data_IF_669443598706
#
_entry.id   IF_669443598706
#
_cell.length_a   1.000
_cell.length_b   1.000
_cell.length_c   1.000
_cell.angle_alpha   90.00
_cell.angle_beta   90.00
_cell.angle_gamma   90.00
#
_symmetry.space_group_name_H-M   'P 1'
#
loop_
_entity.id
_entity.type
_entity.pdbx_description
1 polymer ?
#
# COMPACT_ATOMS: atom_id res chain seq x y z
N UNK A 1 -35.37 -32.77 6.16
CA UNK A 1 -34.78 -34.00 5.84
C UNK A 1 -34.58 -33.15 4.55
N UNK A 2 -32.93 -33.08 3.92
CA UNK A 2 -31.56 -33.93 4.63
C UNK A 2 -30.64 -32.28 4.11
N UNK A 3 -30.09 -32.05 4.85
CA UNK A 3 -28.56 -31.22 4.25
C UNK A 3 -27.59 -32.05 3.63
N UNK A 4 -26.90 -31.62 2.84
CA UNK A 4 -25.79 -32.13 2.12
C UNK A 4 -24.37 -31.09 2.70
N UNK A 5 -23.76 -31.70 3.82
CA UNK A 5 -22.53 -31.11 4.18
C UNK A 5 -21.41 -31.76 3.25
N UNK A 6 -20.60 -31.23 2.40
CA UNK A 6 -19.01 -32.13 1.86
C UNK A 6 -18.08 -31.68 2.72
N UNK A 7 -17.64 -32.89 3.69
CA UNK A 7 -16.54 -33.12 3.96
C UNK A 7 -15.89 -33.17 2.86
N UNK A 8 -14.51 -32.60 2.81
CA UNK A 8 -12.74 -33.16 2.09
C UNK A 8 -12.23 -33.10 3.03
N UNK A 9 -11.99 -34.78 3.70
CA UNK A 9 -10.47 -34.97 4.34
C UNK A 9 -10.08 -36.79 3.50
N UNK A 10 -9.30 -36.49 3.21
CA UNK A 10 -8.39 -37.74 3.10
C UNK A 10 -6.87 -37.73 2.59
N UNK A 11 -5.99 -38.00 3.47
CA UNK A 11 -4.29 -37.85 3.13
C UNK A 11 -3.56 -38.49 1.96
N UNK A 12 -2.62 -37.73 1.44
CA UNK A 12 -1.66 -38.50 0.72
C UNK A 12 -0.76 -37.00 0.64
N UNK A 13 0.31 -36.60 1.28
CA UNK A 13 1.40 -36.32 1.54
C UNK A 13 2.49 -35.62 2.47
N UNK A 14 2.65 -37.46 3.09
CA UNK A 14 3.81 -37.67 4.14
C UNK A 14 4.80 -38.10 3.54
N UNK A 15 5.88 -37.63 2.78
CA UNK A 15 6.60 -38.36 2.58
C UNK A 15 7.73 -37.47 1.92
N UNK A 16 8.90 -37.27 2.29
CA UNK A 16 10.16 -36.37 1.95
C UNK A 16 9.93 -35.13 2.89
N UNK A 17 10.26 -35.28 4.10
CA UNK A 17 11.60 -34.32 4.48
C UNK A 17 11.65 -35.27 6.18
N UNK A 18 12.15 -36.63 5.83
CA UNK A 18 12.88 -36.75 7.11
C UNK A 18 14.67 -37.39 6.86
N UNK A 19 15.73 -36.22 6.62
CA UNK A 19 16.56 -36.07 6.58
C UNK A 19 17.40 -34.70 6.73
N UNK A 20 17.23 -34.46 8.02
CA UNK A 20 18.07 -33.35 8.93
C UNK A 20 18.12 -32.82 10.14
N UNK A 21 17.59 -33.79 10.86
CA UNK A 21 17.72 -33.77 12.55
C UNK A 21 18.30 -35.39 12.71
N UNK A 22 20.24 -34.62 13.10
CA UNK A 22 20.95 -35.72 14.15
C UNK A 22 22.18 -34.75 13.91
N UNK A 23 22.22 -33.57 14.94
CA UNK A 23 23.46 -33.13 15.66
C UNK A 23 23.37 -32.12 16.50
N UNK A 24 23.71 -32.24 17.89
CA UNK A 24 23.50 -31.36 18.81
C UNK A 24 22.42 -31.07 19.91
N UNK A 25 22.32 -32.50 20.69
CA UNK A 25 22.27 -31.84 22.13
C UNK A 25 22.95 -31.46 22.93
N UNK A 26 23.08 -30.32 24.09
CA UNK A 26 23.98 -29.86 25.08
C UNK A 26 24.90 -28.54 24.56
N UNK A 27 24.21 -27.51 25.27
CA UNK A 27 24.53 -27.09 26.72
C UNK A 27 23.61 -26.15 27.08
N UNK A 28 23.21 -25.91 28.66
CA UNK A 28 22.62 -25.42 29.22
C UNK A 28 22.34 -23.88 29.10
N UNK A 29 21.11 -23.48 30.12
CA UNK A 29 20.95 -22.27 30.43
C UNK A 29 21.36 -20.82 30.48
N UNK A 30 21.07 -19.73 30.05
CA UNK A 30 20.68 -18.28 30.42
C UNK A 30 19.96 -17.46 29.94
N UNK A 31 19.22 -16.91 30.77
CA UNK A 31 17.94 -15.94 30.62
C UNK A 31 18.33 -15.00 29.80
N UNK A 32 17.69 -14.38 29.03
CA UNK A 32 17.71 -12.62 28.11
C UNK A 32 16.91 -12.98 27.18
N UNK A 33 15.69 -12.14 27.03
CA UNK A 33 14.96 -11.74 26.01
C UNK A 33 16.00 -10.77 25.20
N UNK A 34 16.02 -10.96 23.71
CA UNK A 34 16.78 -10.44 23.07
C UNK A 34 15.99 -9.55 22.41
N UNK A 35 16.22 -8.01 23.30
CA UNK A 35 15.96 -6.77 22.60
C UNK A 35 16.72 -6.26 21.39
N UNK A 36 15.65 -5.42 20.99
CA UNK A 36 15.96 -4.79 19.19
C UNK A 36 16.69 -4.05 18.78
N UNK A 37 18.49 -5.07 18.28
CA UNK A 37 18.74 -3.56 17.89
C UNK A 37 19.17 -3.59 16.25
N UNK A 38 19.10 -2.50 15.88
CA UNK A 38 19.14 -1.91 14.86
C UNK A 38 20.67 -2.39 13.65
N UNK A 39 20.48 -3.36 12.86
CA UNK A 39 21.43 -3.43 11.89
C UNK A 39 21.90 -2.43 11.26
N UNK A 40 23.19 -1.52 11.23
CA UNK A 40 23.46 -0.73 10.68
C UNK A 40 25.28 -0.81 10.47
N UNK A 41 25.14 -1.54 9.01
CA UNK A 41 26.96 -0.88 9.11
C UNK A 41 26.99 -0.61 7.71
N UNK A 42 26.97 0.96 7.94
CA UNK A 42 27.49 1.41 6.76
C UNK A 42 28.61 1.34 5.53
N UNK A 43 29.00 0.37 5.21
CA UNK A 43 30.67 0.73 4.87
C UNK A 43 30.89 -0.20 3.51
N UNK A 44 29.65 -0.55 2.89
CA UNK A 44 30.08 -1.03 1.56
C UNK A 44 28.82 -0.14 0.87
N UNK A 45 28.95 -0.06 -0.33
CA UNK A 45 28.41 1.16 -1.36
C UNK A 45 28.11 1.93 -1.57
N UNK A 46 29.48 2.64 -2.47
CA UNK A 46 29.08 3.61 -3.04
C UNK A 46 28.17 4.03 -4.41
N UNK A 47 26.99 4.45 -3.79
CA UNK A 47 26.04 4.45 -5.09
C UNK A 47 25.38 5.10 -4.55
N UNK A 48 24.27 6.11 -5.89
CA UNK A 48 24.11 7.29 -5.73
C UNK A 48 23.60 8.18 -4.74
N UNK A 49 23.51 9.37 -4.36
CA UNK A 49 23.41 10.41 -3.65
C UNK A 49 21.90 10.73 -3.22
N UNK A 50 20.84 9.81 -3.39
CA UNK A 50 19.37 9.89 -2.92
C UNK A 50 18.93 8.91 -2.32
N UNK A 51 19.20 8.06 -2.10
CA UNK A 51 18.81 6.58 -1.49
C UNK A 51 19.29 7.21 0.20
N UNK A 52 20.60 6.72 0.88
CA UNK A 52 20.52 7.33 2.35
C UNK A 52 19.56 8.52 2.27
N UNK A 53 20.04 9.46 1.47
CA UNK A 53 19.47 11.21 2.00
C UNK A 53 18.16 10.46 1.90
N UNK A 54 16.95 10.13 1.26
CA UNK A 54 15.70 9.66 1.50
C UNK A 54 15.34 8.46 2.56
N UNK A 55 15.71 7.73 2.50
CA UNK A 55 15.89 6.83 3.81
C UNK A 55 16.15 7.67 5.13
N UNK A 56 17.19 8.48 5.13
CA UNK A 56 17.34 9.51 6.40
C UNK A 56 16.06 10.43 6.15
N UNK A 57 15.46 10.77 4.87
CA UNK A 57 14.30 11.89 4.52
C UNK A 57 12.95 11.15 5.49
N UNK A 58 12.88 9.95 5.04
CA UNK A 58 11.51 9.20 5.94
C UNK A 58 11.65 8.85 7.20
N UNK A 59 13.04 8.83 7.63
CA UNK A 59 13.12 8.43 9.37
C UNK A 59 13.70 9.72 9.33
N UNK A 60 13.94 10.60 8.69
CA UNK A 60 13.90 11.91 10.10
C UNK A 60 12.46 12.80 9.95
N UNK A 61 11.85 12.59 8.38
CA UNK A 61 10.48 13.12 8.64
C UNK A 61 9.22 12.37 10.03
N UNK A 62 10.00 11.57 10.88
CA UNK A 62 9.30 11.37 12.02
C UNK A 62 9.62 12.87 12.97
N UNK A 63 10.47 13.64 12.74
CA UNK A 63 11.43 14.64 13.68
C UNK A 63 11.18 15.94 13.24
N UNK A 64 11.61 16.67 11.70
CA UNK A 64 11.54 17.28 11.17
C UNK A 64 11.38 17.62 9.79
N UNK A 65 10.11 18.55 9.64
CA UNK A 65 9.66 18.85 8.06
C UNK A 65 9.24 20.60 7.89
N UNK A 66 9.68 21.32 8.09
CA UNK A 66 9.29 22.97 8.79
C UNK A 66 10.18 23.69 7.05
N UNK A 67 10.87 22.93 5.97
CA UNK A 67 11.08 23.98 5.06
C UNK A 67 10.54 23.95 3.71
N UNK A 68 9.31 22.90 3.67
CA UNK A 68 8.47 22.93 1.84
C UNK A 68 7.78 24.49 2.02
N UNK A 69 7.94 25.45 2.95
CA UNK A 69 7.26 26.93 2.98
C UNK A 69 7.82 27.81 2.66
N UNK A 70 8.96 27.92 1.92
CA UNK A 70 9.97 28.76 1.47
C UNK A 70 10.35 29.65 -0.15
N UNK A 71 10.72 28.08 -0.57
CA UNK A 71 10.97 28.28 -2.08
C UNK A 71 9.63 28.55 -2.98
N UNK A 72 8.68 29.28 -2.51
CA UNK A 72 7.86 29.95 -4.50
C UNK A 72 7.56 31.47 -3.56
N UNK A 73 9.23 32.15 -4.49
CA UNK A 73 9.10 33.14 -4.92
C UNK A 73 9.56 32.94 -6.42
N UNK A 74 9.23 32.98 -7.23
CA UNK A 74 9.65 33.52 -8.51
C UNK A 74 8.62 34.33 -9.37
N UNK A 75 9.20 35.38 -10.00
CA UNK A 75 8.93 36.67 -10.60
C UNK A 75 7.75 36.78 -11.22
N UNK A 76 6.96 37.26 -11.33
CA UNK A 76 6.03 38.00 -12.35
C UNK A 76 6.37 38.41 -13.22
N UNK A 77 6.77 38.84 -14.56
CA UNK A 77 6.68 39.51 -15.30
C UNK A 77 7.03 39.04 -17.05
N UNK A 78 6.01 38.63 -17.84
CA UNK A 78 6.11 39.40 -19.15
C UNK A 78 4.43 38.25 -19.83
N UNK A 79 3.65 39.22 -19.89
CA UNK A 79 2.54 39.02 -20.96
C UNK A 79 2.68 38.97 -22.41
N UNK A 80 2.68 38.79 -23.42
CA UNK A 80 1.98 39.29 -24.63
C UNK A 80 1.70 37.80 -24.99
N UNK A 81 0.33 38.10 -25.73
CA UNK A 81 -0.54 36.78 -26.23
C UNK A 81 -0.44 37.14 -28.42
N UNK A 82 -0.52 35.81 -28.69
CA UNK A 82 -0.92 35.75 -29.97
C UNK A 82 -2.15 34.76 -29.94
N UNK A 83 -3.20 35.39 -30.78
CA UNK A 83 -4.45 34.12 -30.47
C UNK A 83 -4.76 33.15 -31.88
N UNK A 84 -5.90 32.48 -31.62
CA UNK A 84 -6.70 32.05 -32.59
C UNK A 84 -6.53 30.70 -32.59
N UNK A 85 -7.78 29.81 -33.16
CA UNK A 85 -9.31 30.33 -33.56
C UNK A 85 -10.09 29.41 -32.55
N UNK A 86 -11.22 29.54 -32.47
CA UNK A 86 -12.35 29.20 -31.72
C UNK A 86 -12.70 27.81 -32.34
N UNK A 87 -13.10 26.93 -31.52
CA UNK A 87 -14.39 25.81 -31.85
C UNK A 87 -15.03 25.74 -30.45
N UNK A 88 -16.27 26.26 -30.43
CA UNK A 88 -17.50 26.27 -29.54
C UNK A 88 -17.96 24.93 -29.32
N UNK A 89 -17.84 24.63 -28.83
CA UNK A 89 -18.63 23.17 -27.57
C UNK A 89 -18.73 23.44 -26.31
N UNK A 90 -19.77 24.06 -26.10
CA UNK A 90 -20.38 24.32 -24.76
C UNK A 90 -20.30 23.52 -23.92
N UNK A 91 -19.65 22.60 -23.59
CA UNK A 91 -20.14 22.02 -22.70
C UNK A 91 -19.86 22.48 -20.86
N UNK A 92 -21.24 22.52 -20.28
CA UNK A 92 -21.70 23.36 -19.07
C UNK A 92 -20.54 23.08 -17.99
N UNK A 93 -19.68 24.39 -17.54
CA UNK A 93 -18.91 24.50 -16.41
C UNK A 93 -19.50 24.38 -15.22
N UNK A 94 -19.63 23.06 -14.76
CA UNK A 94 -18.96 23.05 -13.28
C UNK A 94 -18.57 22.23 -13.10
N UNK A 95 -16.84 22.62 -13.87
CA UNK A 95 -15.91 21.95 -12.43
C UNK A 95 -16.01 22.29 -11.09
N UNK A 96 -16.68 21.82 -10.42
CA UNK A 96 -16.25 21.51 -8.71
C UNK A 96 -14.39 21.63 -8.78
N UNK A 97 -13.99 22.39 -8.06
CA UNK A 97 -12.51 22.08 -7.91
C UNK A 97 -12.41 21.61 -6.75
N UNK A 98 -11.99 20.61 -7.42
CA UNK A 98 -11.92 18.95 -6.58
C UNK A 98 -10.94 19.33 -5.10
N UNK A 99 -10.24 20.64 -5.27
CA UNK A 99 -9.28 20.53 -4.22
C UNK A 99 -10.35 22.00 -3.01
N UNK A 100 -10.93 22.68 -3.65
CA UNK A 100 -11.80 23.81 -2.77
C UNK A 100 -12.02 22.82 -1.78
N UNK A 101 -11.35 23.68 -0.62
CA UNK A 101 -11.69 22.95 1.07
C UNK A 101 -12.90 24.16 1.23
N UNK A 102 -14.15 23.14 1.70
CA UNK A 102 -15.25 23.95 1.26
C UNK A 102 -15.09 23.94 3.14
N UNK A 103 -14.87 22.96 3.91
CA UNK A 103 -15.42 22.87 5.62
C UNK A 103 -13.67 21.92 6.23
N UNK A 104 -13.11 22.60 7.01
CA UNK A 104 -12.40 21.64 7.73
C UNK A 104 -12.67 21.63 8.83
N UNK A 105 -12.42 19.87 9.24
CA UNK A 105 -12.90 19.47 10.63
C UNK A 105 -11.21 19.38 11.58
N UNK A 106 -11.33 19.96 12.99
CA UNK A 106 -9.45 19.57 13.45
C UNK A 106 -9.92 18.58 14.74
N UNK A 107 -8.96 17.36 14.46
CA UNK A 107 -9.07 15.85 15.67
C UNK A 107 -8.26 16.46 16.30
N UNK A 108 -8.14 16.47 17.60
CA UNK A 108 -7.48 16.52 18.38
C UNK A 108 -7.95 15.68 19.94
N UNK A 109 -7.18 14.91 20.87
CA UNK A 109 -7.02 14.36 21.61
C UNK A 109 -6.91 14.79 22.83
N UNK A 110 -6.53 16.17 23.08
CA UNK A 110 -6.49 17.03 24.18
C UNK A 110 -7.66 18.14 24.19
N UNK A 111 -8.51 17.64 23.36
CA UNK A 111 -9.94 18.58 23.19
C UNK A 111 -9.87 20.22 22.79
N UNK A 112 -8.41 20.22 22.51
CA UNK A 112 -8.29 21.91 21.54
C UNK A 112 -8.90 22.03 20.20
N UNK A 113 -9.71 20.90 19.71
CA UNK A 113 -9.91 20.88 18.22
C UNK A 113 -11.58 20.52 17.83
N UNK A 114 -12.20 20.18 17.10
CA UNK A 114 -13.63 20.08 16.76
C UNK A 114 -14.12 18.96 17.31
N UNK A 115 -13.62 17.98 17.67
CA UNK A 115 -13.31 16.32 17.66
C UNK A 115 -12.16 15.73 18.62
N UNK A 116 -11.98 15.04 19.30
CA UNK A 116 -11.02 14.04 20.29
C UNK A 116 -11.12 12.89 19.19
N UNK A 117 -12.12 12.22 18.69
CA UNK A 117 -12.02 11.01 18.09
C UNK A 117 -12.15 11.70 16.33
N UNK A 118 -10.91 10.48 15.44
CA UNK A 118 -10.95 10.39 13.92
C UNK A 118 -12.69 9.95 13.46
N UNK A 119 -13.30 9.13 14.64
CA UNK A 119 -14.69 8.83 14.00
C UNK A 119 -16.23 9.72 14.54
N UNK A 120 -15.64 10.87 15.55
CA UNK A 120 -16.64 11.58 15.81
C UNK A 120 -16.41 13.00 14.26
N UNK A 121 -15.55 13.12 14.29
CA UNK A 121 -15.09 14.12 12.74
C UNK A 121 -16.16 13.39 11.83
N UNK A 122 -15.56 12.02 11.43
CA UNK A 122 -16.04 11.29 10.19
C UNK A 122 -17.63 11.72 10.55
N UNK A 123 -18.47 11.39 11.31
CA UNK A 123 -19.98 11.26 11.91
C UNK A 123 -20.59 12.69 11.63
N UNK A 124 -20.14 14.11 11.82
CA UNK A 124 -19.72 15.65 11.26
C UNK A 124 -19.86 15.33 9.54
N UNK A 125 -19.27 14.78 9.11
CA UNK A 125 -19.49 14.81 7.22
C UNK A 125 -21.20 14.55 7.05
N UNK A 126 -21.76 15.17 6.51
CA UNK A 126 -23.26 14.49 5.91
C UNK A 126 -23.38 13.85 4.90
N UNK A 127 -24.38 12.62 5.00
CA UNK A 127 -23.91 11.79 3.62
C UNK A 127 -24.67 12.65 2.74
N UNK A 128 -24.44 11.70 1.81
CA UNK A 128 -24.22 12.32 0.11
C UNK A 128 -23.61 13.91 -0.19
N UNK A 129 -22.43 13.85 0.62
CA UNK A 129 -21.67 15.14 0.88
C UNK A 129 -21.56 15.42 -0.79
N UNK A 130 -21.09 16.29 -1.26
CA UNK A 130 -20.84 16.83 -2.27
C UNK A 130 -19.46 17.75 -2.91
N UNK A 131 -18.93 17.82 -1.68
CA UNK A 131 -17.94 19.07 -1.46
C UNK A 131 -16.24 18.37 -0.58
N UNK A 132 -15.51 19.11 -1.31
CA UNK A 132 -14.18 18.20 -0.14
C UNK A 132 -14.40 18.85 1.55
N UNK A 133 -14.57 18.04 2.51
CA UNK A 133 -14.23 18.04 3.86
C UNK A 133 -13.09 17.66 4.10
N UNK A 134 -11.94 18.35 4.82
CA UNK A 134 -10.54 18.04 5.19
C UNK A 134 -10.80 17.65 6.54
N UNK A 135 -10.66 16.69 6.98
CA UNK A 135 -10.26 16.10 8.50
C UNK A 135 -9.21 16.29 8.95
N UNK A 136 -8.67 17.29 9.88
CA UNK A 136 -7.11 17.82 9.89
C UNK A 136 -6.77 17.10 11.33
N UNK A 137 -6.30 15.67 11.47
CA UNK A 137 -6.00 14.90 12.48
C UNK A 137 -4.48 15.70 13.27
N UNK A 138 -4.67 16.41 14.14
CA UNK A 138 -3.14 16.56 15.42
C UNK A 138 -2.69 15.48 15.49
N UNK A 139 -1.08 15.80 15.76
CA UNK A 139 0.29 14.65 15.61
C UNK A 139 -0.53 13.85 16.70
N UNK A 140 -0.08 12.43 17.14
CA UNK A 140 -0.30 11.94 18.14
C UNK A 140 -0.97 10.65 17.75
N UNK A 141 -1.03 9.22 18.81
CA UNK A 141 -1.38 8.36 18.59
C UNK A 141 -3.29 7.75 19.05
N UNK A 142 -3.72 7.76 17.48
CA UNK A 142 -5.47 7.52 17.27
C UNK A 142 -5.71 6.06 17.54
N UNK A 143 -5.70 5.30 18.83
CA UNK A 143 -5.92 3.59 18.76
C UNK A 143 -7.49 3.66 18.74
N UNK A 144 -7.93 3.74 17.25
CA UNK A 144 -8.98 3.51 16.78
C UNK A 144 -9.35 2.84 15.65
N UNK A 145 -10.55 1.95 15.54
CA UNK A 145 -10.58 1.47 14.39
C UNK A 145 -11.92 2.27 13.46
N UNK A 146 -11.06 3.10 12.40
CA UNK A 146 -12.15 4.08 11.47
C UNK A 146 -12.78 3.09 10.50
N UNK A 147 -14.00 3.65 9.44
CA UNK A 147 -14.90 3.01 8.77
C UNK A 147 -15.37 4.37 8.14
N UNK A 148 -14.94 4.85 6.87
CA UNK A 148 -15.85 5.84 6.22
C UNK A 148 -16.67 5.24 5.16
N UNK A 149 -18.01 5.39 5.57
CA UNK A 149 -19.15 4.64 4.40
C UNK A 149 -19.49 4.84 3.20
N UNK A 150 -19.71 4.50 2.60
CA UNK A 150 -19.52 4.90 0.88
C UNK A 150 -20.90 5.92 0.72
N UNK A 151 -21.71 6.11 1.83
CA UNK A 151 -22.38 7.50 1.87
C UNK A 151 -21.63 8.68 2.46
N UNK A 152 -20.17 9.14 2.08
CA UNK A 152 -19.84 10.28 2.60
C UNK A 152 -18.32 10.11 1.63
N UNK A 153 -18.59 10.62 0.40
CA UNK A 153 -17.57 10.84 -0.67
C UNK A 153 -16.51 12.16 -0.37
N UNK A 154 -15.64 11.87 -0.70
CA UNK A 154 -15.02 13.98 -1.35
C UNK A 154 -14.58 14.09 0.60
N UNK A 155 -14.23 12.76 1.33
CA UNK A 155 -13.44 12.53 2.88
C UNK A 155 -11.94 13.10 2.53
N UNK A 156 -11.32 14.52 3.01
CA UNK A 156 -9.38 14.13 3.34
C UNK A 156 -9.08 13.57 4.57
N UNK A 157 -8.30 13.05 4.60
CA UNK A 157 -7.24 13.16 6.17
C UNK A 157 -5.65 13.31 5.86
N UNK A 158 -5.94 14.69 6.61
CA UNK A 158 -4.78 15.53 6.65
C UNK A 158 -4.12 15.38 8.15
N UNK A 159 -3.07 15.23 7.90
CA UNK A 159 -1.87 15.23 9.56
C UNK A 159 -0.88 15.53 9.15
N UNK A 160 0.15 16.09 9.78
CA UNK A 160 1.48 16.80 10.00
C UNK A 160 2.54 16.72 9.41
N UNK A 161 3.08 17.89 8.55
CA UNK A 161 4.18 16.62 7.86
C UNK A 161 5.31 16.62 9.14
N UNK A 162 5.49 17.74 9.85
CA UNK A 162 6.58 17.06 10.80
C UNK A 162 6.59 16.26 12.18
N UNK A 163 4.98 15.96 12.45
CA UNK A 163 5.00 15.28 13.69
C UNK A 163 4.12 14.06 12.92
N UNK A 164 3.92 13.18 13.54
CA UNK A 164 3.22 11.91 13.24
C UNK A 164 1.77 11.78 13.95
N UNK A 165 0.74 11.72 12.84
CA UNK A 165 -0.09 10.94 13.19
C UNK A 165 -0.43 9.80 12.79
N UNK A 166 -0.47 9.19 13.89
CA UNK A 166 -0.61 7.35 13.62
C UNK A 166 -1.94 6.94 13.82
N UNK A 167 -2.84 6.52 12.64
CA UNK A 167 -4.05 5.65 13.13
C UNK A 167 -4.16 4.04 13.65
N UNK A 168 -4.14 3.57 14.47
CA UNK A 168 -3.19 2.31 14.76
C UNK A 168 -4.60 1.28 15.26
N UNK A 169 -4.64 -0.21 15.50
CA UNK A 169 -5.45 -0.81 15.96
C UNK A 169 -4.57 -2.47 15.87
N UNK A 170 -5.34 -3.13 16.09
CA UNK A 170 -3.77 -4.64 16.37
C UNK A 170 -5.10 -5.80 16.19
N UNK A 171 -6.46 -5.62 14.76
CA UNK A 171 -7.18 -6.48 14.94
C UNK A 171 -6.44 -7.85 13.86
N UNK A 172 -6.43 -9.11 13.85
CA UNK A 172 -6.51 -9.82 12.61
C UNK A 172 -7.82 -11.14 12.45
N UNK A 173 -7.45 -11.62 11.07
CA UNK A 173 -8.93 -11.99 10.59
C UNK A 173 -9.42 -13.37 11.69
N UNK A 174 -9.06 -13.55 12.73
CA UNK A 174 -9.22 -14.94 13.46
C UNK A 174 -9.83 -14.20 14.79
N UNK A 175 -10.11 -12.85 14.48
CA UNK A 175 -10.72 -12.30 15.76
C UNK A 175 -12.18 -12.19 16.04
N UNK A 176 -12.91 -12.21 17.19
CA UNK A 176 -14.32 -12.67 16.89
C UNK A 176 -15.13 -11.38 16.60
N UNK A 177 -15.52 -11.35 15.62
CA UNK A 177 -16.84 -10.48 15.31
C UNK A 177 -18.09 -10.08 16.21
N UNK A 178 -18.45 -10.94 17.03
CA UNK A 178 -19.87 -10.99 17.78
C UNK A 178 -19.34 -11.82 19.21
N UNK A 179 -19.18 -11.53 20.18
CA UNK A 179 -19.65 -12.71 21.17
C UNK A 179 -20.45 -13.70 21.44
N UNK A 180 -21.16 -13.27 20.45
CA UNK A 180 -22.66 -14.06 20.25
C UNK A 180 -22.81 -15.36 19.32
N UNK A 181 -22.11 -15.08 18.52
CA UNK A 181 -21.90 -15.45 17.10
C UNK A 181 -20.46 -16.01 16.68
N UNK A 182 -20.19 -17.08 16.92
CA UNK A 182 -18.93 -18.07 16.52
C UNK A 182 -18.55 -17.54 14.97
N UNK A 183 -18.11 -16.27 14.81
CA UNK A 183 -18.16 -15.89 13.34
C UNK A 183 -16.82 -14.78 13.93
N UNK A 184 -15.72 -15.20 12.32
CA UNK A 184 -14.64 -14.34 12.86
C UNK A 184 -14.16 -12.73 11.88
N UNK A 185 -13.51 -11.85 12.07
CA UNK A 185 -13.86 -10.52 11.22
C UNK A 185 -13.40 -11.10 9.74
N UNK A 186 -12.44 -12.05 8.99
CA UNK A 186 -11.83 -12.38 8.58
C UNK A 186 -10.84 -10.95 7.81
N UNK A 187 -10.30 -11.21 7.15
CA UNK A 187 -9.09 -10.45 5.97
C UNK A 187 -9.66 -8.59 6.49
N UNK A 188 -10.81 -9.17 5.33
CA UNK A 188 -11.56 -8.06 5.24
C UNK A 188 -12.41 -6.89 6.46
N UNK A 189 -12.55 -7.77 7.38
CA UNK A 189 -12.64 -6.45 9.03
C UNK A 189 -11.20 -6.64 9.70
N UNK A 190 -10.73 -6.87 9.36
CA UNK A 190 -9.33 -6.99 10.45
C UNK A 190 -8.94 -5.64 10.41
N UNK A 191 -9.10 -4.18 9.31
CA UNK A 191 -8.49 -3.30 8.89
C UNK A 191 -8.93 -2.16 9.70
N UNK A 192 -7.48 -1.83 10.32
CA UNK A 192 -7.81 -0.22 11.31
C UNK A 192 -8.59 0.44 10.47
N UNK A 193 -7.87 0.87 9.27
CA UNK A 193 -8.81 1.68 8.54
C UNK A 193 -9.86 1.32 7.51
N UNK A 194 -11.11 1.28 7.11
CA UNK A 194 -11.65 1.04 6.03
C UNK A 194 -12.55 1.41 5.46
N UNK A 195 -12.04 2.61 4.23
CA UNK A 195 -12.62 3.32 3.30
C UNK A 195 -13.42 3.07 1.98
N UNK A 196 -14.87 3.30 1.97
CA UNK A 196 -15.63 2.64 0.97
C UNK A 196 -16.31 3.82 0.18
N UNK A 197 -16.09 4.80 0.34
CA UNK A 197 -15.84 6.00 -0.19
C UNK A 197 -15.51 6.69 -1.31
N UNK A 198 -15.65 7.53 -2.15
CA UNK A 198 -14.69 7.65 -3.59
C UNK A 198 -14.37 8.87 -3.32
N UNK A 199 -13.44 9.19 -3.88
CA UNK A 199 -13.14 10.70 -4.14
C UNK A 199 -11.78 11.07 -2.40
N UNK A 200 -11.64 9.97 -1.91
CA UNK A 200 -11.04 9.89 -0.53
C UNK A 200 -9.33 10.19 -0.60
N UNK A 201 -8.71 11.41 0.01
CA UNK A 201 -7.49 11.63 -0.14
C UNK A 201 -6.76 11.60 1.76
N UNK A 202 -5.43 10.58 1.45
CA UNK A 202 -4.79 11.28 2.77
C UNK A 202 -3.63 11.66 2.21
N UNK A 203 -2.92 12.42 3.14
CA UNK A 203 -1.92 13.06 3.44
C UNK A 203 -0.84 13.03 4.62
N UNK A 204 0.17 12.45 4.91
CA UNK A 204 1.03 12.60 5.91
C UNK A 204 0.23 11.82 6.94
N UNK A 205 -0.07 10.44 6.71
CA UNK A 205 -0.60 9.65 7.60
C UNK A 205 0.05 8.12 7.99
N UNK A 206 0.36 8.05 9.27
CA UNK A 206 0.81 6.39 9.21
C UNK A 206 -0.62 5.94 9.74
N UNK A 207 -0.73 4.69 8.96
CA UNK A 207 -1.85 3.76 9.05
C UNK A 207 -0.90 2.16 9.46
N UNK A 208 -1.51 2.39 10.91
CA UNK A 208 -0.89 0.80 11.37
C UNK A 208 -1.90 -0.46 11.58
N UNK A 209 -1.12 -1.44 11.81
CA UNK A 209 -2.28 -2.54 12.14
C UNK A 209 -0.93 -3.37 12.81
N UNK A 210 -1.04 -3.10 14.39
CA UNK A 210 -0.11 -3.02 15.40
C UNK A 210 -0.16 -4.64 16.22
N UNK A 211 -0.75 -5.47 15.39
CA UNK A 211 -0.87 -7.20 15.96
C UNK A 211 0.88 -7.70 15.56
N UNK A 212 0.67 -8.36 15.94
CA UNK A 212 2.24 -9.18 16.01
C UNK A 212 2.64 -9.86 15.40
N UNK A 213 3.96 -10.30 14.57
CA UNK A 213 4.34 -10.32 13.29
C UNK A 213 3.67 -12.20 13.69
N UNK A 214 2.48 -13.44 12.82
CA UNK A 214 2.61 -14.26 13.09
C UNK A 214 3.10 -15.53 12.91
N UNK A 215 3.71 -16.41 13.61
CA UNK A 215 4.31 -17.26 13.34
C UNK A 215 3.71 -18.14 11.85
N UNK A 216 5.35 -18.74 11.57
CA UNK A 216 5.17 -19.49 10.44
C UNK A 216 3.73 -20.45 10.14
N UNK A 217 2.87 -20.46 8.78
CA UNK A 217 1.78 -21.48 9.03
C UNK A 217 0.79 -21.28 10.44
N UNK A 218 0.66 -20.08 10.32
CA UNK A 218 -0.41 -19.45 11.23
C UNK A 218 -1.51 -19.29 10.55
N UNK A 219 -3.03 -20.08 10.87
CA UNK A 219 -4.25 -19.69 10.27
C UNK A 219 -4.80 -18.41 11.17
N UNK A 220 -5.61 -17.57 10.12
CA UNK A 220 -6.51 -15.97 10.22
C UNK A 220 -5.53 -14.80 10.80
N UNK A 221 -4.17 -15.06 10.83
CA UNK A 221 -3.47 -13.59 11.50
C UNK A 221 -3.09 -12.75 10.20
N UNK A 222 -3.81 -12.77 9.30
CA UNK A 222 -4.31 -11.38 8.32
C UNK A 222 -4.72 -10.04 9.65
N UNK A 223 -3.91 -9.09 9.03
CA UNK A 223 -3.77 -8.24 9.63
C UNK A 223 -3.97 -6.89 8.80
N UNK A 224 -5.22 -6.67 8.91
CA UNK A 224 -5.07 -5.00 8.04
C UNK A 224 -4.45 -3.78 8.23
N UNK A 225 -3.75 -3.12 7.65
CA UNK A 225 -4.01 -1.41 8.40
C UNK A 225 -4.79 -0.46 7.92
N UNK A 226 -4.58 -1.00 6.71
CA UNK A 226 -5.41 -0.40 5.47
C UNK A 226 -6.53 -0.69 4.55
N UNK A 227 -7.15 -0.55 4.13
CA UNK A 227 -8.14 -0.86 3.03
C UNK A 227 -8.95 0.22 2.43
N UNK A 228 -9.05 0.35 0.87
CA UNK A 228 -9.96 1.11 0.02
C UNK A 228 -10.37 0.20 -0.83
N UNK A 229 -11.45 0.82 -0.56
CA UNK A 229 -12.84 -0.29 -1.20
C UNK A 229 -13.78 0.76 -2.02
N UNK A 230 -13.21 1.50 -2.88
CA UNK A 230 -13.92 2.63 -3.73
C UNK A 230 -12.98 3.68 -4.69
N UNK A 231 -13.70 3.88 -5.93
CA UNK A 231 -12.67 4.63 -6.85
C UNK A 231 -12.10 5.94 -6.57
N UNK A 232 -11.45 5.97 -7.24
CA UNK A 232 -10.77 7.43 -7.03
C UNK A 232 -9.88 8.08 -5.64
N UNK A 233 -9.24 7.29 -5.22
CA UNK A 233 -8.88 7.29 -3.55
C UNK A 233 -6.59 7.47 -4.11
N UNK A 234 -6.34 9.10 -3.26
CA UNK A 234 -5.22 9.23 -3.48
C UNK A 234 -4.61 9.16 -2.03
N UNK A 235 -3.30 9.28 -2.30
CA UNK A 235 -2.46 8.64 -0.73
C UNK A 235 -1.15 9.51 -0.84
N UNK A 236 -0.68 10.60 -0.24
CA UNK A 236 0.21 11.45 -0.12
C UNK A 236 1.45 11.21 0.99
N UNK A 237 2.33 10.70 0.82
CA UNK A 237 3.19 11.36 1.73
C UNK A 237 3.00 10.00 2.90
N UNK A 238 2.08 8.94 3.15
CA UNK A 238 1.07 8.27 3.63
C UNK A 238 2.13 6.66 4.13
N UNK A 239 2.33 6.50 5.04
CA UNK A 239 2.73 5.01 5.49
C UNK A 239 1.60 4.24 6.19
N UNK A 240 1.60 2.93 5.35
CA UNK A 240 1.42 1.83 5.79
C UNK A 240 1.74 0.46 6.70
N UNK A 241 1.76 -0.04 7.30
CA UNK A 241 2.45 -0.31 8.39
C UNK A 241 1.75 -1.97 9.10
N UNK A 242 2.68 -2.83 8.65
CA UNK A 242 1.68 -4.00 9.33
C UNK A 242 2.94 -5.39 9.38
N UNK A 243 2.14 -6.62 8.75
CA UNK A 243 3.27 -8.10 8.73
C UNK A 243 2.16 -8.72 7.31
N UNK A 244 1.21 -9.21 7.75
CA UNK A 244 0.60 -9.75 6.39
C UNK A 244 -0.72 -9.57 6.05
N UNK A 245 -0.66 -9.23 5.00
CA UNK A 245 -2.14 -8.38 4.27
C UNK A 245 -1.90 -6.85 4.88
N UNK A 246 -1.34 -6.04 4.91
CA UNK A 246 -0.57 -4.79 5.38
C UNK A 246 -1.97 -3.55 4.34
N UNK A 247 -2.02 -3.51 3.07
CA UNK A 247 -2.61 -2.77 2.57
C UNK A 247 -3.85 -3.60 1.10
N UNK A 248 -4.57 -3.66 1.74
CA UNK A 248 -5.65 -4.08 1.06
C UNK A 248 -6.51 -3.01 0.06
N UNK A 249 -5.84 -3.02 -0.79
CA UNK A 249 -6.02 -2.57 -2.38
C UNK A 249 -7.01 -2.85 -2.96
N UNK A 250 -8.34 -3.02 -2.17
CA UNK A 250 -9.38 -4.07 -2.67
C UNK A 250 -10.09 -4.13 -3.89
N UNK A 251 -11.18 -2.43 -4.32
CA UNK A 251 -11.24 -1.96 -5.74
C UNK A 251 -11.22 -0.54 -5.67
N UNK A 252 -11.08 -0.31 -7.12
CA UNK A 252 -11.31 1.05 -7.29
C UNK A 252 -10.17 1.68 -8.38
N UNK A 253 -9.87 2.78 -8.65
CA UNK A 253 -8.88 3.06 -8.89
C UNK A 253 -8.15 4.18 -8.06
N UNK A 254 -6.78 4.15 -7.90
CA UNK A 254 -5.60 4.36 -6.81
C UNK A 254 -4.28 5.11 -6.93
N UNK A 255 -4.24 5.87 -6.68
CA UNK A 255 -3.06 6.86 -6.90
C UNK A 255 -2.22 6.99 -5.37
N UNK A 256 -0.94 6.15 -5.42
CA UNK A 256 -0.12 6.11 -4.23
C UNK A 256 1.02 6.91 -4.30
N UNK A 257 1.58 8.14 -3.48
CA UNK A 257 2.46 8.86 -4.05
C UNK A 257 3.94 9.42 -3.11
N UNK A 258 4.93 9.05 -3.02
CA UNK A 258 6.03 8.96 -2.31
C UNK A 258 5.50 8.19 -0.83
N UNK A 259 4.89 7.03 -1.05
CA UNK A 259 4.06 6.46 0.53
C UNK A 259 5.37 5.37 0.48
N UNK A 260 5.43 5.00 1.73
CA UNK A 260 6.08 4.09 2.52
C UNK A 260 4.80 3.04 3.04
N UNK A 261 5.28 1.62 2.27
CA UNK A 261 4.63 0.46 2.70
C UNK A 261 5.44 -0.77 3.09
N UNK A 262 5.38 -1.35 4.37
CA UNK A 262 5.96 -2.44 4.98
C UNK A 262 5.00 -3.64 5.47
N UNK A 263 5.90 -4.87 5.04
CA UNK A 263 4.95 -5.96 5.68
C UNK A 263 6.09 -7.21 5.11
N UNK A 264 5.46 -8.06 4.83
CA UNK A 264 5.79 -9.63 4.85
C UNK A 264 5.23 -10.55 3.92
N UNK A 265 4.03 -10.84 4.06
CA UNK A 265 3.37 -11.64 3.43
C UNK A 265 2.05 -11.31 2.58
N UNK A 266 1.99 -11.15 1.14
CA UNK A 266 0.76 -10.37 0.60
C UNK A 266 0.81 -8.59 1.02
N UNK A 267 1.82 -7.87 1.26
CA UNK A 267 1.33 -7.54 1.66
C UNK A 267 1.05 -5.66 1.04
N UNK A 268 0.61 -6.00 0.01
CA UNK A 268 -0.03 -5.17 -1.12
C UNK A 268 -1.06 -6.46 -1.85
N UNK A 269 -2.29 -6.41 -1.04
CA UNK A 269 -3.44 -7.12 -2.34
C UNK A 269 -4.24 -6.57 -2.74
N UNK A 270 -4.91 -7.25 -3.57
CA UNK A 270 -6.69 -6.76 -3.50
C UNK A 270 -6.71 -7.07 -5.59
N UNK A 271 -7.63 -5.97 -6.24
CA UNK A 271 -7.96 -6.10 -7.29
C UNK A 271 -7.97 -4.49 -7.80
N UNK A 272 -7.50 -3.62 -7.52
CA UNK A 272 -7.45 -2.20 -7.44
C UNK A 272 -6.66 -2.37 -8.75
N UNK A 273 -6.65 -0.86 -9.67
CA UNK A 273 -6.36 -0.27 -10.40
C UNK A 273 -5.30 0.69 -10.34
N UNK A 274 -3.90 0.67 -9.47
CA UNK A 274 -3.40 1.62 -9.01
C UNK A 274 -2.37 1.90 -9.66
N UNK A 275 -1.49 3.36 -9.38
CA UNK A 275 -0.06 3.76 -9.90
C UNK A 275 -0.01 3.97 -8.27
N UNK A 276 1.75 3.04 -7.77
CA UNK A 276 2.43 3.41 -6.88
C UNK A 276 3.48 4.03 -7.68
N UNK A 277 3.61 4.88 -7.16
CA UNK A 277 4.90 6.41 -7.47
C UNK A 277 5.86 6.87 -6.78
N UNK A 278 7.30 6.47 -6.91
CA UNK A 278 7.93 6.84 -6.32
C UNK A 278 7.53 6.38 -4.71
N UNK A 279 7.25 5.53 -4.32
CA UNK A 279 6.91 4.68 -3.28
C UNK A 279 7.84 3.74 -2.85
N UNK A 280 8.03 3.21 -1.95
CA UNK A 280 9.13 2.24 -1.04
C UNK A 280 8.46 1.58 -0.34
N UNK A 281 9.07 -0.09 -0.39
CA UNK A 281 8.31 -1.56 -0.38
C UNK A 281 8.88 -2.14 0.89
N UNK A 282 8.86 -1.74 1.86
CA UNK A 282 10.16 -2.50 2.82
C UNK A 282 9.66 -3.87 3.14
N UNK A 283 10.18 -4.79 3.15
CA UNK A 283 10.38 -6.17 3.54
C UNK A 283 10.83 -6.93 4.37
N UNK A 284 9.44 -7.36 5.20
CA UNK A 284 10.19 -7.74 7.04
C UNK A 284 10.12 -9.20 6.68
N UNK A 285 11.18 -9.98 7.10
CA UNK A 285 11.85 -11.07 7.73
C UNK A 285 11.48 -11.48 9.38
N UNK A 286 10.57 -12.24 9.40
CA UNK A 286 10.42 -12.96 10.92
C UNK A 286 10.48 -13.89 10.96
N UNK A 287 10.42 -14.78 9.73
CA UNK A 287 9.74 -16.55 9.42
C UNK A 287 10.93 -17.42 8.97
N UNK A 288 11.79 -16.94 8.50
CA UNK A 288 12.89 -17.28 7.73
C UNK A 288 12.40 -18.00 6.16
N UNK A 289 10.79 -17.51 6.09
CA UNK A 289 10.43 -17.97 4.91
C UNK A 289 9.79 -16.07 4.24
N UNK A 290 10.34 -16.59 2.69
CA UNK A 290 10.20 -15.43 1.93
C UNK A 290 9.00 -15.30 2.26
N UNK A 291 8.71 -14.05 1.89
CA UNK A 291 7.51 -12.78 1.92
C UNK A 291 6.89 -13.02 0.25
N UNK A 292 6.02 -12.05 0.56
CA UNK A 292 5.65 -11.40 -0.74
C UNK A 292 5.20 -9.96 -0.94
N UNK A 293 5.73 -9.18 -1.66
CA UNK A 293 5.34 -7.86 -2.16
C UNK A 293 4.20 -7.76 -2.08
N UNK A 294 3.64 -8.37 -3.21
CA UNK A 294 2.25 -8.70 -3.98
C UNK A 294 1.22 -9.37 -4.49
N UNK A 295 0.21 -9.75 -3.64
CA UNK A 295 -0.94 -10.49 -4.45
C UNK A 295 -2.01 -9.92 -4.94
N UNK A 296 -1.92 -9.79 -6.48
CA UNK A 296 -3.27 -9.08 -7.05
C UNK A 296 -4.27 -10.51 -7.81
N UNK A 297 -5.35 -9.88 -7.24
CA UNK A 297 -6.53 -10.56 -7.54
C UNK A 297 -7.40 -10.43 -8.69
N UNK A 298 -6.52 -10.00 -9.73
CA UNK A 298 -7.78 -10.27 -11.31
C UNK A 298 -7.76 -11.33 -12.11
N UNK A 299 -9.16 -11.37 -12.07
CA UNK A 299 -9.41 -13.14 -12.23
C UNK A 299 -10.59 -12.96 -14.04
N UNK A 300 -10.02 -11.83 -14.95
CA UNK A 300 -10.69 -11.89 -16.24
C UNK A 300 -9.69 -10.66 -16.71
N UNK A 301 -9.05 -11.00 -18.11
CA UNK A 301 -8.05 -10.85 -18.77
C UNK A 301 -8.99 -8.92 -19.43
N UNK A 302 -10.12 -9.22 -19.43
CA UNK A 302 -10.79 -7.87 -19.81
C UNK A 302 -11.16 -6.58 -18.93
N UNK A 303 -10.87 -6.71 -17.71
CA UNK A 303 -10.83 -5.99 -16.34
C UNK A 303 -9.59 -5.31 -16.37
N UNK A 304 -9.21 -4.35 -16.55
CA UNK A 304 -8.44 -3.07 -16.87
C UNK A 304 -7.72 -2.89 -15.01
N UNK A 305 -7.87 -3.61 -14.37
CA UNK A 305 -7.36 -3.89 -13.22
C UNK A 305 -6.10 -4.48 -12.54
N UNK A 306 -4.62 -4.06 -11.64
CA UNK A 306 -3.77 -4.37 -11.67
C UNK A 306 -2.66 -2.68 -10.73
N UNK A 307 -1.82 -3.34 -10.25
CA UNK A 307 -0.48 -2.36 -10.09
C UNK A 307 0.38 -2.38 -10.73
N UNK A 308 0.94 -1.44 -11.02
CA UNK A 308 2.04 -0.57 -11.85
C UNK A 308 3.28 -0.01 -10.20
N UNK A 309 3.86 -0.15 -10.25
CA UNK A 309 4.88 0.18 -9.27
C UNK A 309 6.00 1.14 -10.37
N UNK A 310 5.93 2.61 -10.02
CA UNK A 310 6.77 3.37 -10.97
C UNK A 310 7.84 3.96 -9.76
N UNK A 311 9.24 4.13 -10.61
CA UNK A 311 10.30 4.76 -9.91
C UNK A 311 10.49 4.67 -8.74
N UNK A 312 9.83 3.09 -8.03
CA UNK A 312 10.01 2.93 -6.44
C UNK A 312 11.18 2.01 -6.10
N UNK A 313 11.14 1.78 -4.96
CA UNK A 313 12.40 1.24 -4.42
C UNK A 313 12.08 -0.16 -3.28
N UNK A 314 12.48 -1.07 -3.60
CA UNK A 314 12.30 -2.22 -2.51
C UNK A 314 13.23 -2.28 -1.90
N UNK A 315 13.10 -2.64 -0.72
CA UNK A 315 13.92 -2.77 0.27
C UNK A 315 13.77 -3.91 1.97
N UNK A 316 14.35 -3.73 2.26
CA UNK A 316 14.07 -4.51 4.06
C UNK A 316 15.41 -5.31 4.39
N UNK A 317 14.56 -5.88 5.26
CA UNK A 317 15.45 -7.33 5.68
C UNK A 317 14.74 -8.76 5.24
N UNK A 318 13.61 -8.47 4.18
CA UNK A 318 13.23 -9.98 4.18
C UNK A 318 13.09 -10.73 2.83
N UNK A 319 13.58 -11.67 2.90
CA UNK A 319 13.45 -12.18 1.43
C UNK A 319 12.33 -12.38 0.67
N UNK A 320 11.71 -12.00 -0.12
CA UNK A 320 10.51 -11.50 -1.01
C UNK A 320 10.41 -12.21 -2.64
N UNK A 321 9.36 -12.50 -3.08
CA UNK A 321 8.68 -12.70 -4.14
C UNK A 321 8.05 -11.04 -4.48
N UNK A 322 8.54 -10.77 -5.92
CA UNK A 322 7.91 -9.17 -6.14
C UNK A 322 6.15 -9.52 -6.29
N UNK A 323 6.17 -10.58 -6.31
CA UNK A 323 4.29 -11.20 -6.39
C UNK A 323 4.49 -12.48 -6.59
N UNK A 324 2.65 -12.73 -5.90
CA UNK A 324 2.04 -14.03 -6.11
C UNK A 324 0.62 -13.84 -6.87
N UNK A 325 0.44 -14.66 -7.70
CA UNK A 325 -1.10 -14.84 -8.78
C UNK A 325 -2.20 -15.35 -7.31
N UNK A 326 -2.65 -14.45 -6.77
CA UNK A 326 -3.89 -14.32 -6.12
C UNK A 326 -5.30 -14.95 -7.41
N UNK A 327 -5.22 -14.06 -8.03
CA UNK A 327 -6.32 -14.53 -9.24
C UNK A 327 -5.41 -14.70 -10.47
N UNK A 328 -6.25 -15.36 -11.07
CA UNK A 328 -5.87 -16.10 -12.61
C UNK A 328 -5.34 -15.70 -13.27
N UNK A 329 -5.56 -14.15 -13.43
CA UNK A 329 -4.92 -13.29 -14.50
C UNK A 329 -4.53 -12.11 -13.74
N UNK A 330 -3.48 -12.61 -12.65
CA UNK A 330 -3.10 -11.30 -11.86
C UNK A 330 -2.34 -10.72 -12.52
N UNK A 331 -2.05 -9.16 -12.51
CA UNK A 331 -1.40 -8.06 -12.89
C UNK A 331 -0.54 -7.64 -12.01
N UNK A 332 0.52 -7.51 -12.51
CA UNK A 332 1.19 -6.61 -11.81
C UNK A 332 2.78 -6.37 -12.30
N UNK A 333 2.98 -4.68 -12.94
CA UNK A 333 4.38 -4.30 -13.12
C UNK A 333 5.19 -3.37 -12.49
N UNK A 334 6.69 -3.64 -12.41
CA UNK A 334 7.46 -2.75 -11.64
C UNK A 334 8.56 -1.95 -12.87
N UNK A 335 8.60 -0.46 -12.71
CA UNK A 335 8.74 0.01 -13.54
C UNK A 335 9.92 1.36 -13.62
N UNK A 336 11.50 1.08 -13.34
CA UNK A 336 12.20 2.08 -13.79
C UNK A 336 12.56 1.92 -11.42
N UNK A 337 12.27 0.77 -11.23
CA UNK A 337 12.07 1.00 -9.91
C UNK A 337 13.45 -0.13 -9.45
N UNK A 338 14.19 0.62 -8.33
CA UNK A 338 15.45 -0.06 -7.71
C UNK A 338 15.58 -1.22 -7.03
N UNK A 339 15.97 -2.46 -6.81
CA UNK A 339 15.25 -3.67 -6.41
C UNK A 339 16.81 -4.01 -5.62
N UNK A 340 16.75 -3.97 -4.17
CA UNK A 340 17.66 -4.56 -3.30
C UNK A 340 17.60 -6.00 -3.35
N UNK A 341 18.57 -6.59 -2.71
CA UNK A 341 18.84 -7.91 -2.97
C UNK A 341 18.50 -8.81 -2.06
N UNK A 342 17.12 -8.35 -1.55
CA UNK A 342 15.36 -8.89 -0.96
C UNK A 342 14.90 -9.84 -1.49
N UNK A 343 14.96 -9.45 -3.05
CA UNK A 343 14.30 -10.11 -3.90
C UNK A 343 14.71 -11.19 -4.69
N UNK A 344 13.86 -12.49 -4.63
CA UNK A 344 14.30 -13.71 -4.99
C UNK A 344 14.85 -13.92 -6.47
N UNK A 345 15.73 -14.36 -6.73
CA UNK A 345 16.06 -14.46 -8.31
C UNK A 345 14.89 -14.73 -9.39
N UNK A 346 14.06 -15.76 -8.92
CA UNK A 346 12.80 -16.14 -9.44
C UNK A 346 11.82 -15.37 -9.41
N UNK A 347 11.75 -13.90 -8.52
CA UNK A 347 11.29 -13.14 -8.51
C UNK A 347 9.40 -12.84 -7.93
N UNK A 348 8.70 -13.92 -9.50
CA UNK A 348 7.45 -14.28 -9.45
C UNK A 348 7.04 -15.93 -8.67
N UNK A 349 5.78 -15.80 -8.38
CA UNK A 349 5.24 -17.42 -7.79
C UNK A 349 3.52 -17.04 -8.63
N UNK A 350 3.45 -18.65 -9.00
CA UNK A 350 2.53 -18.66 -9.98
C UNK A 350 1.39 -19.06 -8.94
N UNK A 351 1.34 -19.34 -7.13
CA UNK A 351 0.56 -19.39 -6.05
C UNK A 351 0.42 -21.52 -6.13
N UNK A 352 1.35 -21.45 -6.56
CA UNK A 352 1.53 -23.23 -6.97
C UNK A 352 0.53 -23.94 -8.13
N UNK A 353 -0.42 -22.79 -8.47
CA UNK A 353 -1.79 -23.28 -9.40
C UNK A 353 -1.34 -23.75 -10.44
N UNK A 354 -1.10 -24.62 -11.41
CA UNK A 354 -0.89 -24.74 -12.74
C UNK A 354 -1.77 -24.04 -13.85
N UNK A 355 -1.49 -23.27 -14.43
CA UNK A 355 -2.33 -23.09 -15.12
C UNK A 355 -2.42 -20.43 -15.02
N UNK A 356 -1.98 -20.80 -14.09
CA UNK A 356 -1.68 -19.11 -13.83
C UNK A 356 -0.72 -18.33 -14.14
N UNK A 357 0.65 -19.22 -14.43
CA UNK A 357 1.34 -18.79 -15.39
C UNK A 357 1.00 -18.39 -16.94
N UNK A 358 -0.30 -18.73 -17.43
CA UNK A 358 -0.43 -18.61 -18.71
C UNK A 358 -1.41 -17.42 -18.91
N UNK A 359 -1.87 -17.02 -17.97
CA UNK A 359 -2.43 -15.33 -18.16
C UNK A 359 -2.65 -14.34 -16.86
N UNK A 360 -1.44 -14.92 -16.38
CA UNK A 360 -0.64 -13.81 -15.31
C UNK A 360 0.11 -12.70 -15.90
N UNK A 361 -0.14 -11.29 -15.82
CA UNK A 361 1.11 -10.28 -16.57
C UNK A 361 1.53 -9.77 -15.40
N UNK A 362 2.74 -10.47 -14.85
CA UNK A 362 3.88 -9.68 -14.45
C UNK A 362 5.26 -9.14 -15.23
N UNK A 363 5.49 -8.02 -14.93
CA UNK A 363 6.59 -7.82 -15.68
C UNK A 363 7.18 -6.63 -14.94
N UNK A 364 8.40 -6.73 -15.61
CA UNK A 364 9.49 -5.75 -15.17
C UNK A 364 9.67 -4.57 -16.27
N UNK A 365 10.27 -3.35 -16.05
CA UNK A 365 10.63 -2.82 -17.42
C UNK A 365 11.84 -1.87 -16.89
N UNK A 366 13.48 -1.59 -17.34
CA UNK A 366 14.04 -1.03 -16.68
C UNK A 366 14.75 -0.88 -15.29
N UNK A 367 14.15 -1.94 -14.42
CA UNK A 367 14.61 -2.02 -12.70
C UNK A 367 15.72 -2.31 -12.45
N UNK A 368 16.64 -1.55 -11.47
CA UNK A 368 18.18 -1.69 -11.22
C UNK A 368 18.45 -2.19 -10.01
N UNK A 369 19.55 -2.14 -9.33
CA UNK A 369 20.15 -3.00 -7.82
C UNK A 369 20.50 -4.48 -8.28
N UNK A 370 20.58 -5.01 -7.24
CA UNK A 370 20.85 -6.47 -7.01
C UNK A 370 19.95 -7.36 -7.16
N UNK A 371 18.74 -6.76 -7.24
CA UNK A 371 17.26 -7.46 -7.05
C UNK A 371 16.89 -7.99 -8.18
N UNK A 372 17.13 -6.81 -8.99
CA UNK A 372 16.29 -6.89 -10.80
C UNK A 372 17.02 -7.94 -11.82
N UNK A 373 18.01 -8.36 -11.60
CA UNK A 373 18.70 -9.53 -12.67
C UNK A 373 17.11 -10.33 -12.91
N UNK A 374 17.08 -10.12 -14.34
CA UNK A 374 16.11 -11.04 -14.72
C UNK A 374 16.25 -12.47 -15.69
N UNK A 375 17.87 -13.01 -15.09
CA UNK A 375 18.03 -13.86 -15.98
C UNK A 375 17.65 -15.18 -15.41
N UNK A 376 17.12 -15.24 -13.86
CA UNK A 376 16.64 -16.09 -12.91
C UNK A 376 15.33 -16.28 -12.90
N UNK A 377 14.47 -15.46 -13.44
CA UNK A 377 13.31 -15.06 -13.05
C UNK A 377 12.56 -16.09 -13.51
N UNK A 378 10.97 -16.68 -13.26
CA UNK A 378 10.40 -17.46 -13.81
C UNK A 378 10.03 -17.52 -15.04
N UNK A 379 10.06 -18.25 -15.55
CA UNK A 379 10.10 -18.31 -16.80
C UNK A 379 9.00 -17.94 -17.79
N UNK A 380 7.84 -17.79 -17.14
CA UNK A 380 6.52 -16.54 -17.83
C UNK A 380 6.64 -15.52 -17.29
N UNK A 381 7.38 -14.90 -16.68
CA UNK A 381 7.83 -13.35 -16.15
C UNK A 381 8.07 -12.63 -17.25
N UNK A 382 7.84 -11.25 -17.40
CA UNK A 382 8.27 -10.48 -18.52
C UNK A 382 9.21 -9.14 -18.44
N UNK A 383 10.04 -9.12 -19.52
CA UNK A 383 10.84 -7.99 -19.31
C UNK A 383 10.33 -7.20 -20.38
N UNK A 384 9.72 -6.08 -20.29
CA UNK A 384 8.92 -5.46 -21.32
C UNK A 384 9.92 -4.51 -22.30
N UNK A 385 9.59 -3.93 -22.99
CA UNK A 385 9.91 -3.39 -23.96
C UNK A 385 9.58 -2.06 -23.79
N UNK A 386 10.09 -0.19 -24.40
CA UNK A 386 9.52 1.15 -23.34
C UNK A 386 8.31 0.50 -23.83
N UNK A 387 7.63 0.84 -25.35
CA UNK A 387 6.44 0.54 -25.81
C UNK A 387 5.58 -0.04 -24.94
N UNK A 388 5.70 -1.12 -24.95
CA UNK A 388 4.66 -2.33 -23.58
C UNK A 388 4.58 -1.80 -22.01
N UNK A 389 5.47 -0.84 -21.79
CA UNK A 389 5.56 -0.43 -20.51
C UNK A 389 5.02 1.06 -20.48
N UNK A 390 4.77 1.83 -21.55
CA UNK A 390 4.30 2.78 -21.59
C UNK A 390 3.15 3.32 -21.33
N UNK A 391 1.79 2.26 -21.17
CA UNK A 391 0.33 2.08 -20.90
C UNK A 391 0.76 2.38 -19.20
N UNK A 392 1.46 1.91 -18.14
CA UNK A 392 1.70 1.21 -16.87
C UNK A 392 2.97 2.89 -16.22
N UNK A 393 3.27 3.53 -17.29
CA UNK A 393 4.36 4.47 -16.76
C UNK A 393 3.96 5.85 -15.80
N UNK A 394 2.57 6.02 -16.73
CA UNK A 394 2.05 7.21 -16.12
C UNK A 394 0.49 7.18 -15.45
N UNK A 395 -0.01 8.32 -14.59
CA UNK A 395 -1.07 8.76 -14.15
C UNK A 395 -2.23 8.05 -15.48
N UNK A 396 -2.19 7.69 -16.65
CA UNK A 396 -2.80 7.48 -17.58
C UNK A 396 -3.35 5.80 -16.91
N UNK A 397 -2.72 4.88 -16.98
CA UNK A 397 -2.84 3.78 -16.23
C UNK A 397 -3.60 3.64 -15.58
N UNK A 398 -4.05 5.19 -14.46
CA UNK A 398 -5.27 5.24 -13.65
C UNK A 398 -6.34 6.41 -13.62
N UNK A 399 -6.06 6.99 -15.53
CA UNK A 399 -7.05 7.82 -15.82
C UNK A 399 -7.29 8.86 -15.06
N UNK A 400 -5.79 9.11 -14.17
CA UNK A 400 -5.68 10.26 -13.22
C UNK A 400 -6.20 11.04 -13.53
N UNK A 401 -5.67 11.82 -15.16
CA UNK A 401 -5.83 13.36 -14.99
C UNK A 401 -7.48 13.94 -15.36
N UNK A 402 -7.99 12.92 -15.02
CA UNK A 402 -9.62 12.48 -15.07
C UNK A 402 -10.22 13.35 -13.65
N UNK A 403 -9.53 13.11 -12.43
CA UNK A 403 -10.02 12.75 -11.44
C UNK A 403 -9.03 12.93 -9.70
N UNK A 404 -7.69 12.76 -10.67
CA UNK A 404 -6.88 13.42 -9.43
C UNK A 404 -6.77 15.27 -9.68
N UNK A 405 -6.50 15.98 -8.67
CA UNK A 405 -6.56 17.47 -8.73
C UNK A 405 -5.75 17.60 -9.56
N UNK A 406 -6.27 18.90 -9.98
CA UNK A 406 -5.68 19.80 -11.45
C UNK A 406 -3.75 20.30 -11.44
N UNK A 407 -3.81 20.38 -10.01
CA UNK A 407 -2.25 21.02 -9.08
C UNK A 407 -1.42 20.02 -9.21
N UNK A 408 -1.90 18.65 -9.76
CA UNK A 408 -0.36 17.78 -9.92
C UNK A 408 -0.23 17.20 -11.71
N UNK A 409 -0.90 18.01 -12.64
CA UNK A 409 -0.78 18.15 -14.01
C UNK A 409 0.30 19.29 -14.25
N UNK A 410 0.75 19.77 -13.68
CA UNK A 410 2.04 20.93 -13.88
C UNK A 410 3.25 20.39 -13.34
N UNK A 411 3.76 19.23 -13.59
CA UNK A 411 5.23 19.22 -13.86
C UNK A 411 5.39 17.77 -14.82
#
# INVERSE_FOLDING_TARGET
MGSKSERWGSPAFVVLCTLCILFRAAVGSSTTSPSWTSVSDPRVWQEPDGFQAWLQYVHRTSDLASDWATHSKLDTTDVTPLGGPNDDEQTNSTEHNLLQVKRKIVVDQSGKGDCRTIKEAIDLVPPQNRERIVIHIRPGVYREKVKIPKTKPYITFEGYSNNQTIITYNSTASDPKSKKHHTYLRTYNSATVAVNSKYFVAVNIVFQNSAPAPPPGSIGKQAVAFRISADMAAFYNCQFLGFQDTLYDHHGRHYFKNCYIEGAVDFIFGNGRSLYKNCVLNALNNSGIPGSLTAQKRNDTTLDTGFSFVDSYISGSGQVYLGRAWGNDSRVVFARSYMDDVVLPVGWNDWGSEGRERTSYYAEYNCSGPGAVTSGRAPWARVLTEDEAKPFLSMDFINGKRWLPKAEITQ
#
